data_IF_426104824191
#
_entry.id   IF_426104824191
#
_cell.length_a   1.000
_cell.length_b   1.000
_cell.length_c   1.000
_cell.angle_alpha   90.00
_cell.angle_beta   90.00
_cell.angle_gamma   90.00
#
_symmetry.space_group_name_H-M   'P 1'
#
loop_
_entity.id
_entity.type
_entity.pdbx_description
1 polymer ?
#
# COMPACT_ATOMS: atom_id res chain seq x y z
N UNK A 1 -1.61 23.71 51.29
CA UNK A 1 -0.64 23.22 50.16
C UNK A 1 0.82 22.74 50.28
N UNK A 2 0.41 21.34 50.25
CA UNK A 2 1.59 20.73 50.12
C UNK A 2 2.17 19.06 50.17
N UNK A 3 0.80 18.52 50.44
CA UNK A 3 0.63 17.25 49.80
C UNK A 3 0.44 16.21 48.59
N UNK A 4 0.21 17.39 47.52
CA UNK A 4 0.05 17.71 45.97
C UNK A 4 1.48 17.14 45.49
N UNK A 5 1.93 17.86 46.11
CA UNK A 5 3.20 18.65 45.48
C UNK A 5 4.10 17.38 45.94
N UNK A 6 4.28 17.05 47.71
CA UNK A 6 5.08 16.20 47.86
C UNK A 6 4.17 14.74 46.96
N UNK A 7 3.58 14.46 47.03
CA UNK A 7 3.02 13.07 46.27
C UNK A 7 3.58 12.90 44.67
N UNK A 8 3.69 14.35 43.79
CA UNK A 8 4.82 14.63 42.97
C UNK A 8 5.98 14.39 42.85
N UNK A 9 6.50 14.77 43.76
CA UNK A 9 7.78 14.40 43.83
C UNK A 9 8.36 13.37 44.40
N UNK A 10 7.50 12.59 45.17
CA UNK A 10 7.92 10.70 45.37
C UNK A 10 7.53 10.05 44.03
N UNK A 11 6.38 10.60 43.40
CA UNK A 11 6.59 10.12 42.12
C UNK A 11 7.72 10.52 41.04
N UNK A 12 8.04 11.27 40.90
CA UNK A 12 8.76 12.26 40.56
C UNK A 12 10.17 11.32 40.85
N UNK A 13 10.43 11.23 42.42
CA UNK A 13 11.54 10.32 42.78
C UNK A 13 11.69 8.24 42.55
N UNK A 14 10.92 8.65 41.41
CA UNK A 14 10.93 7.36 40.77
C UNK A 14 11.22 7.28 39.20
N UNK A 15 12.15 8.48 38.98
CA UNK A 15 12.14 8.94 37.72
C UNK A 15 13.01 7.61 37.01
N UNK A 16 13.34 6.42 37.15
CA UNK A 16 13.48 5.01 36.45
C UNK A 16 12.10 4.54 36.09
N UNK A 17 10.90 4.78 36.41
CA UNK A 17 9.79 4.34 36.20
C UNK A 17 8.98 5.37 35.39
N UNK A 18 8.91 6.54 35.67
CA UNK A 18 8.59 7.13 34.53
C UNK A 18 9.00 7.32 33.13
N UNK A 19 10.72 6.98 33.14
CA UNK A 19 11.53 7.02 31.89
C UNK A 19 11.38 5.98 31.79
N UNK A 20 11.15 4.64 32.49
CA UNK A 20 10.32 3.01 31.83
C UNK A 20 9.45 3.26 30.95
N UNK A 21 8.35 3.96 31.62
CA UNK A 21 6.64 4.08 30.82
C UNK A 21 7.09 5.06 29.50
N UNK A 22 7.83 5.94 29.78
CA UNK A 22 7.58 6.53 28.63
C UNK A 22 8.57 6.08 27.38
N UNK A 23 9.85 5.46 27.94
CA UNK A 23 10.33 4.46 26.96
C UNK A 23 9.63 3.20 26.49
N UNK A 24 8.69 2.86 27.11
CA UNK A 24 7.74 1.90 26.72
C UNK A 24 7.02 2.40 25.30
N UNK A 25 6.05 3.67 25.69
CA UNK A 25 5.24 4.08 25.28
C UNK A 25 6.00 5.04 23.55
N UNK A 26 7.83 5.27 23.57
CA UNK A 26 8.05 5.54 22.47
C UNK A 26 8.17 4.14 21.69
N UNK A 27 9.07 3.19 22.21
CA UNK A 27 9.17 1.93 21.42
C UNK A 27 8.08 1.29 21.03
N UNK A 28 6.61 1.30 21.37
CA UNK A 28 5.35 0.78 20.90
C UNK A 28 5.01 2.13 19.85
N UNK A 29 5.24 3.58 19.60
CA UNK A 29 4.92 3.98 18.69
C UNK A 29 6.04 4.07 17.58
N UNK A 30 7.50 3.67 17.86
CA UNK A 30 8.40 3.69 17.11
C UNK A 30 7.91 2.37 16.30
N UNK A 31 7.40 1.11 16.89
CA UNK A 31 6.75 -0.33 16.67
C UNK A 31 5.61 0.51 15.33
N UNK A 32 4.74 0.93 15.75
CA UNK A 32 3.54 1.27 14.91
C UNK A 32 3.97 1.93 13.60
N UNK A 33 4.99 3.16 13.99
CA UNK A 33 5.12 4.15 12.51
C UNK A 33 6.08 3.14 12.01
N UNK A 34 7.01 2.03 12.13
CA UNK A 34 7.79 1.23 11.58
C UNK A 34 6.98 0.28 10.63
N UNK A 35 5.85 -0.05 11.06
CA UNK A 35 4.89 -0.74 10.54
C UNK A 35 3.32 -0.20 9.22
N UNK A 36 3.39 0.91 10.20
CA UNK A 36 2.84 1.98 9.15
C UNK A 36 3.69 2.48 8.05
N UNK A 37 5.13 2.34 8.18
CA UNK A 37 5.65 2.91 6.84
C UNK A 37 6.06 1.32 6.05
N UNK A 38 6.13 0.50 6.44
CA UNK A 38 6.27 -1.16 5.92
C UNK A 38 4.59 -1.10 5.00
N UNK A 39 3.51 -0.35 5.41
CA UNK A 39 2.19 -1.10 4.93
C UNK A 39 2.35 -0.22 3.59
N UNK A 40 2.40 1.40 4.32
CA UNK A 40 2.43 2.19 2.92
C UNK A 40 3.42 2.01 1.80
N UNK A 41 4.72 1.38 2.06
CA UNK A 41 5.49 0.69 1.08
C UNK A 41 5.27 -0.08 0.90
N UNK A 42 4.27 -1.32 1.02
CA UNK A 42 3.65 -2.42 0.27
C UNK A 42 2.44 -1.97 -0.63
N UNK A 43 1.37 -0.58 -0.54
CA UNK A 43 0.56 -0.50 -0.73
C UNK A 43 1.02 0.16 -1.85
N UNK A 44 2.30 1.19 -2.01
CA UNK A 44 2.64 1.46 -3.14
C UNK A 44 3.06 0.72 -3.97
N UNK A 45 3.86 -0.38 -3.86
CA UNK A 45 4.44 -1.27 -4.28
C UNK A 45 3.26 -2.20 -5.08
N UNK A 46 2.20 -2.68 -4.22
CA UNK A 46 0.85 -3.24 -5.16
C UNK A 46 0.51 -2.15 -6.02
N UNK A 47 0.02 -0.85 -5.79
CA UNK A 47 -0.20 0.21 -6.76
C UNK A 47 0.75 -0.37 -7.95
N UNK A 48 1.92 0.15 -7.96
CA UNK A 48 3.10 -0.03 -8.94
C UNK A 48 3.19 -1.12 -10.27
N UNK A 49 3.08 -2.44 -9.19
CA UNK A 49 2.72 -3.93 -10.00
C UNK A 49 1.23 -3.27 -10.29
N UNK A 50 0.32 -3.62 -10.03
CA UNK A 50 -1.23 -3.04 -10.99
C UNK A 50 -0.99 -2.40 -12.23
N UNK A 51 -0.64 -1.40 -11.85
CA UNK A 51 -0.33 -0.64 -13.24
C UNK A 51 0.72 -0.96 -14.14
N UNK A 52 1.93 -1.56 -13.79
CA UNK A 52 2.59 -2.56 -14.74
C UNK A 52 1.81 -3.56 -15.55
N UNK A 53 1.34 -4.17 -14.84
CA UNK A 53 0.78 -4.89 -15.51
C UNK A 53 -0.55 -5.01 -16.11
N UNK A 54 -0.78 -3.85 -16.13
CA UNK A 54 -1.92 -3.16 -16.94
C UNK A 54 -1.20 -2.62 -18.23
N UNK A 55 0.08 -1.45 -17.85
CA UNK A 55 1.10 -1.43 -18.69
C UNK A 55 1.27 -2.31 -20.26
N UNK A 56 1.21 -3.73 -19.46
CA UNK A 56 2.13 -4.65 -20.07
C UNK A 56 1.10 -5.30 -20.86
N UNK A 57 -0.39 -5.77 -20.58
CA UNK A 57 -1.24 -5.66 -21.15
C UNK A 57 -1.78 -4.92 -22.32
N UNK A 58 -1.63 -3.75 -21.98
CA UNK A 58 -1.63 -2.62 -23.07
C UNK A 58 -0.89 -2.91 -24.34
N UNK A 59 0.24 -3.11 -24.06
CA UNK A 59 1.56 -2.89 -25.23
C UNK A 59 1.14 -4.77 -25.81
N UNK A 60 0.65 -5.78 -25.26
CA UNK A 60 0.73 -6.68 -25.66
C UNK A 60 -0.53 -6.91 -27.11
N UNK A 61 -2.04 -5.89 -26.56
CA UNK A 61 -2.85 -5.44 -26.79
C UNK A 61 -2.98 -4.94 -28.52
N UNK A 62 -2.01 -3.73 -28.29
CA UNK A 62 -1.42 -2.58 -29.35
C UNK A 62 -0.31 -3.71 -30.23
N UNK A 63 0.37 -4.71 -29.51
CA UNK A 63 1.10 -5.70 -30.39
C UNK A 63 0.38 -6.38 -31.23
N UNK A 64 -0.54 -6.78 -30.70
CA UNK A 64 -1.76 -7.83 -31.74
C UNK A 64 -2.25 -7.48 -32.51
N UNK A 65 -2.95 -5.95 -32.20
CA UNK A 65 -3.54 -5.10 -33.21
C UNK A 65 -2.73 -5.04 -34.43
N UNK A 66 -1.14 -4.43 -34.34
CA UNK A 66 -0.65 -4.00 -35.17
C UNK A 66 -0.05 -5.28 -36.10
N UNK A 67 0.28 -6.30 -35.76
CA UNK A 67 0.29 -7.73 -36.38
C UNK A 67 -1.26 -7.76 -37.17
N UNK A 68 -2.35 -8.12 -36.77
CA UNK A 68 -3.48 -8.20 -37.35
C UNK A 68 -3.90 -7.26 -38.72
N UNK A 69 -3.83 -5.88 -38.31
CA UNK A 69 -3.60 -4.52 -39.28
C UNK A 69 -2.23 -4.98 -40.39
N UNK A 70 -1.84 -5.56 -39.88
CA UNK A 70 -0.65 -6.47 -41.18
C UNK A 70 -1.17 -7.40 -41.64
N UNK A 71 -1.96 -8.45 -41.24
CA UNK A 71 -2.97 -9.80 -41.47
C UNK A 71 -1.52 -10.72 -41.02
N UNK A 72 -1.03 -10.81 -40.14
CA UNK A 72 0.33 -11.50 -39.41
C UNK A 72 -0.25 -12.53 -38.46
N UNK A 73 -1.39 -12.28 -38.01
CA UNK A 73 -2.23 -12.72 -36.76
C UNK A 73 -3.35 -13.15 -37.14
N UNK A 74 -3.97 -14.08 -36.31
CA UNK A 74 -5.42 -14.35 -36.03
C UNK A 74 -6.72 -13.34 -35.48
N UNK A 75 -7.95 -13.52 -35.98
CA UNK A 75 -8.60 -12.94 -34.78
C UNK A 75 -8.88 -13.17 -33.69
N UNK A 76 -8.46 -14.59 -33.64
CA UNK A 76 -8.69 -15.65 -32.12
C UNK A 76 -7.69 -15.07 -31.49
N UNK A 77 -6.38 -14.88 -31.42
CA UNK A 77 -5.16 -14.24 -31.23
C UNK A 77 -5.58 -12.59 -30.68
N UNK A 78 -6.43 -11.87 -31.47
CA UNK A 78 -6.64 -10.64 -31.19
C UNK A 78 -7.71 -10.39 -30.01
N UNK A 79 -8.46 -11.42 -30.30
CA UNK A 79 -9.51 -11.62 -29.19
C UNK A 79 -8.74 -12.10 -27.88
N UNK A 80 -7.81 -12.89 -27.51
CA UNK A 80 -7.24 -13.13 -26.30
C UNK A 80 -6.38 -12.17 -25.87
N UNK A 81 -6.03 -11.13 -26.57
CA UNK A 81 -5.00 -10.05 -26.15
C UNK A 81 -6.09 -9.05 -25.71
N UNK A 82 -7.34 -8.95 -26.34
CA UNK A 82 -7.91 -8.19 -26.00
C UNK A 82 -8.85 -8.40 -24.43
N UNK A 83 -8.89 -9.85 -24.03
CA UNK A 83 -9.78 -10.53 -23.20
C UNK A 83 -8.51 -10.34 -22.27
N UNK A 84 -7.28 -10.47 -22.41
CA UNK A 84 -6.24 -10.51 -21.39
C UNK A 84 -6.32 -8.74 -20.84
N UNK A 85 -6.49 -7.71 -21.94
CA UNK A 85 -6.12 -6.79 -21.47
C UNK A 85 -7.66 -6.09 -20.76
N UNK A 86 -8.98 -6.29 -21.02
CA UNK A 86 -10.14 -5.96 -20.07
C UNK A 86 -9.85 -6.88 -19.09
N UNK A 87 -9.19 -8.10 -18.69
CA UNK A 87 -8.85 -8.99 -16.84
C UNK A 87 -8.14 -7.91 -16.37
N UNK A 88 -6.87 -7.26 -17.35
CA UNK A 88 -5.99 -6.08 -16.28
C UNK A 88 -6.84 -4.83 -15.99
N UNK A 89 -7.66 -4.48 -16.77
CA UNK A 89 -8.30 -3.19 -16.36
C UNK A 89 -9.29 -3.39 -15.13
N UNK A 90 -9.85 -4.74 -15.10
CA UNK A 90 -11.03 -5.08 -13.98
C UNK A 90 -9.63 -4.99 -12.88
N UNK A 91 -9.08 -5.89 -12.53
CA UNK A 91 -7.93 -6.10 -12.09
C UNK A 91 -6.88 -4.70 -11.41
N UNK A 92 -6.68 -3.63 -12.06
CA UNK A 92 -6.00 -2.40 -11.70
C UNK A 92 -7.52 -1.85 -11.10
N UNK A 93 -8.88 -1.36 -11.51
CA UNK A 93 -9.49 -0.89 -11.17
C UNK A 93 -9.89 -1.33 -9.77
N UNK A 94 -10.21 -2.65 -9.27
CA UNK A 94 -10.54 -2.91 -8.10
C UNK A 94 -9.33 -2.75 -6.92
N UNK A 95 -8.12 -2.72 -7.93
CA UNK A 95 -7.04 -2.52 -6.43
C UNK A 95 -7.20 -0.70 -6.62
N UNK A 96 -6.94 0.03 -7.19
CA UNK A 96 -7.24 1.12 -7.41
C UNK A 96 -8.48 1.57 -6.58
N UNK A 97 -9.91 0.92 -6.26
CA UNK A 97 -11.07 1.29 -5.61
C UNK A 97 -10.13 0.91 -4.26
N UNK A 98 -9.80 -0.35 -3.60
CA UNK A 98 -9.57 -1.16 -2.65
C UNK A 98 -8.41 -0.08 -1.78
N UNK A 99 -7.80 0.54 -2.88
CA UNK A 99 -6.82 1.43 -2.03
C UNK A 99 -7.27 2.83 -1.56
N UNK A 100 -8.21 3.26 -2.37
CA UNK A 100 -8.79 4.33 -2.45
C UNK A 100 -9.83 4.61 -0.64
N UNK A 101 -10.22 3.44 -1.12
CA UNK A 101 -11.61 3.29 0.46
C UNK A 101 -10.40 3.08 1.71
N UNK A 102 -9.30 2.50 1.67
CA UNK A 102 -8.28 2.22 2.66
C UNK A 102 -7.87 3.38 2.99
N UNK A 103 -7.55 4.71 2.58
CA UNK A 103 -7.07 5.45 2.81
C UNK A 103 -8.09 6.94 3.14
N UNK A 104 -9.39 6.56 3.38
CA UNK A 104 -10.64 6.87 4.00
C UNK A 104 -11.02 6.61 5.39
N UNK A 105 -10.55 5.64 5.85
CA UNK A 105 -10.72 5.04 7.26
C UNK A 105 -9.89 5.44 8.01
#
# INVERSE_FOLDING_TARGET
>A
MSYITEALAVIFSSSGVIGAVIAALMRRAMKNAAEDAERRRREYVEEQLSRFELDHAANELLIALARYARKLCTEAELEIAEANYTAAVNKADMTLKKNYVSHKK
#
